data_IF_828344754831
#
_entry.id   IF_828344754831
#
_cell.length_a   1.000
_cell.length_b   1.000
_cell.length_c   1.000
_cell.angle_alpha   90.00
_cell.angle_beta   90.00
_cell.angle_gamma   90.00
#
_symmetry.space_group_name_H-M   'P 1'
#
loop_
_entity.id
_entity.type
_entity.pdbx_description
1 polymer ?
#
# COMPACT_ATOMS: atom_id res chain seq x y z
N UNK A 1 21.61 -0.89 18.20
CA UNK A 1 20.92 -0.48 18.87
C UNK A 1 21.98 0.04 20.88
N UNK A 2 23.11 -0.43 20.44
CA UNK A 2 23.98 -0.23 21.83
C UNK A 2 24.07 1.04 21.99
N UNK A 3 24.15 2.02 21.16
CA UNK A 3 24.20 3.75 21.57
C UNK A 3 22.78 4.20 22.15
N UNK A 4 22.34 3.69 21.49
CA UNK A 4 20.81 4.08 22.44
C UNK A 4 20.67 3.90 23.66
N UNK A 5 21.03 2.81 23.85
CA UNK A 5 20.99 2.27 25.35
C UNK A 5 21.72 3.25 26.45
N UNK A 6 23.00 3.26 25.86
CA UNK A 6 24.12 3.52 26.58
C UNK A 6 23.91 5.42 26.46
N UNK A 7 23.14 6.09 26.01
CA UNK A 7 22.49 7.33 25.86
C UNK A 7 21.27 7.17 27.13
N UNK A 8 21.07 6.34 27.87
CA UNK A 8 19.53 5.94 28.61
C UNK A 8 18.29 6.27 28.15
N UNK A 9 18.55 5.71 27.02
CA UNK A 9 17.37 5.92 26.16
C UNK A 9 16.72 4.48 26.18
N UNK A 10 15.26 4.24 26.96
CA UNK A 10 15.14 2.58 26.82
C UNK A 10 14.20 2.17 25.47
N UNK A 11 15.16 1.79 24.55
CA UNK A 11 14.74 1.13 23.10
C UNK A 11 13.31 0.42 23.10
N UNK A 12 13.74 0.25 24.01
CA UNK A 12 11.76 -1.40 24.22
C UNK A 12 10.63 -0.47 24.53
N UNK A 13 10.48 0.49 24.58
CA UNK A 13 9.40 1.55 25.07
C UNK A 13 9.17 2.24 23.84
N UNK A 14 10.16 2.52 22.82
CA UNK A 14 10.13 2.95 21.27
C UNK A 14 9.85 2.49 20.63
N UNK A 15 10.17 0.55 20.77
CA UNK A 15 9.69 -0.18 19.84
C UNK A 15 8.21 -0.47 20.09
N UNK A 16 8.15 -0.61 21.29
CA UNK A 16 6.33 -1.43 21.65
C UNK A 16 5.57 0.05 20.97
N UNK A 17 5.71 1.34 21.49
CA UNK A 17 5.04 2.21 20.73
C UNK A 17 4.90 2.21 19.23
N UNK A 18 5.91 2.07 18.63
CA UNK A 18 5.91 1.49 17.01
C UNK A 18 5.28 1.05 17.07
N UNK A 19 5.07 -0.22 17.41
CA UNK A 19 4.48 -1.33 17.49
C UNK A 19 3.08 -1.52 17.15
N UNK A 20 2.62 -0.66 18.30
CA UNK A 20 1.50 -0.31 18.82
C UNK A 20 0.54 0.55 18.11
N UNK A 21 1.17 1.41 17.37
CA UNK A 21 0.88 2.37 16.13
C UNK A 21 0.42 1.53 15.52
N UNK A 22 1.92 0.94 14.76
CA UNK A 22 1.33 -0.19 13.49
C UNK A 22 0.12 -0.65 13.66
N UNK A 23 -0.28 -1.71 14.70
CA UNK A 23 -1.24 -2.86 14.62
C UNK A 23 -2.61 -2.02 14.90
N UNK A 24 -2.60 -0.49 15.50
CA UNK A 24 -4.29 -0.13 15.89
C UNK A 24 -4.27 0.74 14.26
N UNK A 25 -3.49 1.06 13.47
CA UNK A 25 -3.07 1.79 12.29
C UNK A 25 -3.91 0.31 10.96
N UNK A 26 -3.24 -0.63 11.36
CA UNK A 26 -3.51 -1.72 10.25
C UNK A 26 -5.26 -2.14 10.86
N UNK A 27 -5.45 -2.17 12.14
CA UNK A 27 -6.90 -2.69 12.15
C UNK A 27 -8.12 -1.72 12.25
N UNK A 28 -7.50 -0.15 12.34
CA UNK A 28 -8.49 0.98 12.05
C UNK A 28 -8.74 0.70 10.21
N UNK A 29 -7.93 0.84 9.63
CA UNK A 29 -8.09 0.78 8.05
C UNK A 29 -8.62 -1.00 8.03
N UNK A 30 -9.09 -1.93 8.63
CA UNK A 30 -9.86 -3.10 8.23
C UNK A 30 -11.02 -2.86 8.88
N UNK A 31 -11.18 -2.67 9.84
CA UNK A 31 -12.96 -1.89 10.42
C UNK A 31 -13.41 -0.78 9.68
N UNK A 32 -13.21 -0.03 9.03
CA UNK A 32 -13.11 1.15 8.12
C UNK A 32 -13.82 0.09 6.57
N UNK A 33 -12.62 -0.60 6.31
CA UNK A 33 -13.36 -1.62 5.09
C UNK A 33 -14.38 -2.48 5.15
N UNK A 34 -14.80 -2.82 6.33
CA UNK A 34 -15.78 -3.67 6.70
C UNK A 34 -16.97 -3.27 6.55
N UNK A 35 -16.82 -1.61 7.16
CA UNK A 35 -17.81 -0.78 7.12
C UNK A 35 -18.37 -0.37 5.44
N UNK A 36 -17.28 0.04 5.03
CA UNK A 36 -17.40 0.30 3.47
C UNK A 36 -18.00 -0.90 2.76
N UNK A 37 -17.94 -2.09 2.77
CA UNK A 37 -18.64 -3.23 2.26
C UNK A 37 -19.48 -3.79 2.61
N UNK A 38 -20.23 -2.98 4.03
CA UNK A 38 -21.11 -3.86 4.73
C UNK A 38 -21.13 -5.47 4.79
N UNK A 39 -20.00 -6.27 4.77
CA UNK A 39 -20.00 -7.65 4.41
C UNK A 39 -18.21 -8.13 4.87
N UNK A 40 -18.22 -8.62 5.45
CA UNK A 40 -16.86 -9.66 5.56
C UNK A 40 -16.28 -10.91 5.30
N UNK A 41 -15.97 -11.47 4.28
CA UNK A 41 -15.25 -12.64 3.80
C UNK A 41 -13.57 -12.70 4.10
N UNK A 42 -13.11 -13.96 3.66
CA UNK A 42 -11.63 -14.05 3.51
C UNK A 42 -11.05 -14.00 2.72
N UNK A 43 -11.78 -14.20 0.87
CA UNK A 43 -11.29 -13.78 0.27
C UNK A 43 -11.14 -12.04 0.05
N UNK A 44 -11.88 -10.75 0.72
CA UNK A 44 -11.80 -9.49 0.84
C UNK A 44 -10.08 -8.80 1.28
N UNK A 45 -10.15 -10.07 2.61
CA UNK A 45 -8.85 -9.94 3.27
C UNK A 45 -7.48 -9.74 2.45
N UNK A 46 -7.60 -11.23 0.97
CA UNK A 46 -6.55 -11.24 0.24
C UNK A 46 -6.44 -10.35 -0.83
N UNK A 47 -7.89 -9.55 -1.16
CA UNK A 47 -8.12 -8.87 -1.94
C UNK A 47 -7.68 -7.14 -1.44
N UNK A 48 -7.93 -6.96 -0.31
CA UNK A 48 -6.91 -5.46 0.66
C UNK A 48 -5.52 -5.92 0.22
N UNK A 49 -4.78 -7.07 0.72
CA UNK A 49 -3.47 -6.96 0.90
C UNK A 49 -2.70 -6.60 -0.59
N UNK A 50 -3.39 -7.42 -1.89
CA UNK A 50 -2.73 -7.21 -3.01
C UNK A 50 -3.26 -5.56 -3.66
N UNK A 51 -4.30 -4.72 -3.18
CA UNK A 51 -4.66 -3.70 -3.89
C UNK A 51 -3.64 -2.75 -2.95
N UNK A 52 -3.09 -2.65 -1.78
CA UNK A 52 -2.19 -2.17 -1.27
C UNK A 52 -1.08 -2.22 -1.51
N UNK A 53 -0.34 -3.87 -1.71
CA UNK A 53 0.66 -3.85 -2.14
C UNK A 53 0.98 -2.95 -3.95
N UNK A 54 0.08 -3.22 -4.81
CA UNK A 54 -0.07 -2.44 -5.49
C UNK A 54 0.12 -0.84 -5.83
N UNK A 55 -0.88 -0.49 -4.93
CA UNK A 55 -0.55 1.23 -4.52
C UNK A 55 0.86 1.95 -4.00
N UNK A 56 1.49 0.67 -3.10
CA UNK A 56 3.00 1.27 -2.63
C UNK A 56 3.43 0.76 -3.74
N UNK A 57 3.67 -0.17 -4.26
CA UNK A 57 4.82 -0.07 -5.99
C UNK A 57 4.56 1.13 -6.73
N UNK A 58 2.96 1.29 -7.09
CA UNK A 58 3.28 2.38 -7.97
C UNK A 58 3.61 3.80 -7.91
N UNK A 59 3.49 4.18 -6.43
CA UNK A 59 3.70 5.06 -5.39
C UNK A 59 5.26 5.17 -5.45
N UNK A 60 5.92 4.10 -5.25
CA UNK A 60 7.35 3.73 -5.05
C UNK A 60 7.78 4.31 -6.64
N UNK A 61 7.51 3.60 -7.58
CA UNK A 61 7.78 3.78 -8.32
C UNK A 61 7.98 4.79 -9.38
N UNK A 62 7.01 6.58 -8.73
CA UNK A 62 6.31 7.70 -9.19
C UNK A 62 7.80 8.31 -8.39
N UNK A 63 7.85 8.31 -7.51
CA UNK A 63 8.49 8.83 -6.14
C UNK A 63 10.56 8.54 -5.91
N UNK A 64 10.65 7.34 -6.43
CA UNK A 64 12.25 6.82 -6.07
C UNK A 64 12.21 7.20 -4.64
N UNK A 65 13.47 5.95 -4.61
CA UNK A 65 14.05 5.83 -3.05
C UNK A 65 14.94 7.05 -2.44
N UNK A 66 14.86 8.16 -2.41
CA UNK A 66 15.87 9.22 -2.12
C UNK A 66 15.57 10.14 -0.58
N UNK A 67 14.46 9.93 0.06
CA UNK A 67 14.29 10.55 1.15
C UNK A 67 12.92 9.77 2.03
N UNK A 68 13.36 9.60 3.80
CA UNK A 68 12.21 8.87 4.28
C UNK A 68 10.96 9.98 4.15
N UNK A 69 10.76 10.97 3.83
CA UNK A 69 9.54 11.58 3.64
C UNK A 69 9.33 11.52 2.12
N UNK A 70 9.59 11.10 1.45
CA UNK A 70 9.20 10.75 -0.07
C UNK A 70 8.38 9.57 0.15
N UNK A 71 9.36 8.70 1.09
CA UNK A 71 8.96 6.89 0.71
C UNK A 71 7.37 7.21 1.72
N UNK A 72 7.28 7.69 2.71
CA UNK A 72 5.97 7.75 3.60
C UNK A 72 4.84 8.53 2.69
N UNK A 73 5.38 9.50 1.87
CA UNK A 73 4.19 10.05 0.84
C UNK A 73 3.94 9.24 -0.25
N UNK A 74 4.92 8.17 -0.39
CA UNK A 74 4.69 7.56 -2.03
C UNK A 74 3.88 6.36 -1.98
N UNK A 75 3.13 5.95 -1.10
CA UNK A 75 1.87 4.73 -0.93
C UNK A 75 0.76 5.89 -1.04
N UNK A 76 0.77 7.17 -0.56
CA UNK A 76 -0.56 7.93 -0.83
C UNK A 76 -0.45 8.53 -1.94
N UNK A 77 0.53 8.95 -2.92
CA UNK A 77 0.29 9.24 -4.01
C UNK A 77 0.31 7.86 -4.86
N UNK A 78 0.50 6.64 -5.04
CA UNK A 78 -0.07 5.65 -5.60
C UNK A 78 -1.20 4.94 -5.31
N UNK A 79 -1.83 5.40 -4.63
CA UNK A 79 -3.07 4.91 -4.21
C UNK A 79 -4.51 5.56 -5.21
N UNK A 80 -4.22 6.80 -4.96
CA UNK A 80 -4.66 8.33 -5.89
C UNK A 80 -4.41 7.80 -7.55
N UNK A 81 -3.35 7.55 -7.75
CA UNK A 81 -3.10 7.53 -9.15
C UNK A 81 -3.74 5.57 -9.54
N UNK A 82 -3.61 4.53 -8.34
CA UNK A 82 -4.40 3.77 -8.81
C UNK A 82 -5.57 3.61 -8.74
N UNK A 83 -6.67 4.46 -7.72
CA UNK A 83 -7.82 4.98 -7.98
C UNK A 83 -8.30 5.53 -9.02
N UNK A 84 -7.63 6.06 -10.00
CA UNK A 84 -7.65 7.31 -11.13
C UNK A 84 -7.54 6.03 -12.40
N UNK A 85 -6.74 5.26 -12.25
CA UNK A 85 -6.77 4.00 -13.51
C UNK A 85 -7.73 3.13 -12.88
N UNK A 86 -8.12 2.79 -12.13
CA UNK A 86 -9.79 1.85 -11.93
C UNK A 86 -11.12 2.45 -12.39
N UNK A 87 -11.17 3.51 -12.01
CA UNK A 87 -11.86 4.76 -12.19
C UNK A 87 -12.37 5.29 -13.88
N UNK A 88 -10.86 4.91 -14.13
CA UNK A 88 -10.98 5.17 -15.97
C UNK A 88 -11.62 4.20 -16.36
N UNK A 89 -10.89 2.95 -15.95
CA UNK A 89 -11.08 1.42 -16.81
C UNK A 89 -12.95 1.31 -16.50
N UNK A 90 -13.22 1.28 -15.56
CA UNK A 90 -14.95 1.52 -15.00
C UNK A 90 -15.50 2.68 -16.64
N UNK A 91 -15.10 3.90 -16.94
CA UNK A 91 -16.10 4.51 -16.90
C UNK A 91 -15.90 3.94 -18.72
N UNK A 92 -14.56 3.21 -19.47
CA UNK A 92 -14.73 2.93 -20.70
C UNK A 92 -15.59 1.37 -20.86
N UNK A 93 -16.39 1.35 -19.93
CA UNK A 93 -17.44 0.04 -19.88
C UNK A 93 -16.44 -1.04 -19.95
N UNK A 94 -15.53 -1.47 -19.46
CA UNK A 94 -15.08 -2.56 -19.07
C UNK A 94 -15.92 -3.34 -18.10
N UNK A 95 -16.18 -4.68 -18.14
CA UNK A 95 -16.20 -5.11 -16.92
C UNK A 95 -15.40 -5.59 -15.73
N UNK A 96 -15.61 -5.39 -14.35
CA UNK A 96 -15.01 -5.15 -13.41
C UNK A 96 -13.73 -6.37 -13.17
N UNK A 97 -14.39 -7.56 -14.08
CA UNK A 97 -13.57 -8.94 -14.08
C UNK A 97 -12.45 -8.79 -14.89
N UNK A 98 -12.55 -8.22 -16.20
CA UNK A 98 -11.72 -7.91 -16.96
C UNK A 98 -10.91 -7.00 -16.62
N UNK A 99 -11.56 -5.99 -16.15
CA UNK A 99 -10.71 -4.84 -15.31
C UNK A 99 -9.28 -4.90 -14.40
N UNK A 100 -9.54 -6.28 -13.66
CA UNK A 100 -8.74 -6.98 -12.85
C UNK A 100 -7.35 -7.83 -13.49
N UNK A 101 -7.66 -8.13 -14.77
CA UNK A 101 -6.77 -8.72 -15.21
C UNK A 101 -5.75 -7.64 -16.36
N UNK A 102 -6.48 -6.50 -16.42
CA UNK A 102 -5.71 -5.32 -17.51
C UNK A 102 -4.92 -4.63 -15.85
N UNK A 103 -5.53 -4.24 -14.49
CA UNK A 103 -4.94 -3.71 -13.70
C UNK A 103 -3.77 -4.72 -13.29
N UNK A 104 -3.70 -5.85 -13.19
CA UNK A 104 -3.02 -6.98 -13.14
C UNK A 104 -1.92 -6.65 -14.13
N UNK A 105 -2.27 -6.56 -15.39
CA UNK A 105 -1.23 -6.60 -16.83
C UNK A 105 -0.25 -5.08 -16.55
N UNK A 106 -0.98 -4.03 -16.34
CA UNK A 106 -0.27 -2.89 -16.34
C UNK A 106 0.39 -3.10 -14.80
N UNK A 107 0.23 -3.68 -13.86
CA UNK A 107 1.19 -3.56 -12.45
C UNK A 107 2.05 -4.78 -12.81
N UNK A 108 2.01 -5.75 -13.90
CA UNK A 108 3.40 -6.21 -14.24
C UNK A 108 4.14 -5.79 -15.26
N UNK A 109 3.38 -4.81 -16.26
CA UNK A 109 4.13 -3.82 -16.82
C UNK A 109 5.14 -2.98 -16.22
N UNK A 110 4.72 -2.54 -14.97
CA UNK A 110 4.97 -1.39 -14.10
C UNK A 110 6.74 -2.13 -13.15
N UNK A 111 6.49 -3.35 -13.01
CA UNK A 111 7.31 -4.24 -12.30
C UNK A 111 8.08 -4.50 -13.54
N UNK A 112 8.10 -4.91 -14.59
CA UNK A 112 8.80 -5.80 -15.72
C UNK A 112 9.49 -4.30 -16.12
N UNK A 113 8.86 -2.92 -15.80
CA UNK A 113 9.58 -2.21 -16.44
C UNK A 113 11.00 -1.93 -15.55
N UNK A 114 10.55 -1.82 -14.05
CA UNK A 114 11.60 -1.47 -13.02
C UNK A 114 12.78 -2.54 -13.09
N UNK A 115 12.31 -3.79 -13.21
CA UNK A 115 13.59 -4.57 -13.74
C UNK A 115 14.30 -4.36 -14.43
N UNK A 116 13.97 -3.76 -15.49
CA UNK A 116 15.07 -3.01 -16.44
C UNK A 116 15.66 -1.49 -16.23
N UNK A 117 15.04 -1.50 -14.87
CA UNK A 117 16.15 -0.03 -14.73
C UNK A 117 17.04 -0.07 -13.18
N UNK A 118 17.08 -1.60 -12.78
CA UNK A 118 18.27 -1.98 -11.81
C UNK A 118 19.53 -2.61 -12.57
#
# INVERSE_FOLDING_TARGET
PDFAKSQGISIQKYTLLGLMIAGCYSGFGGALMVQYQSYMDISMGIGIVIHALAALMIGEAITGNATLHRQLLAPFLGAIVYQQIQGLALSMGLAPSDLKFFTGAVVLMVIGLRCRRR
#
